data_IF_435533141225
#
_entry.id   IF_435533141225
#
_cell.length_a   1.000
_cell.length_b   1.000
_cell.length_c   1.000
_cell.angle_alpha   90.00
_cell.angle_beta   90.00
_cell.angle_gamma   90.00
#
_symmetry.space_group_name_H-M   'P 1'
#
loop_
_entity.id
_entity.type
_entity.pdbx_description
1 polymer ?
#
# COMPACT_ATOMS: atom_id res chain seq x y z
N UNK A 1 -0.62 10.78 21.94
CA UNK A 1 0.63 11.37 22.70
C UNK A 1 0.47 12.68 22.79
N UNK A 2 1.27 13.12 23.85
CA UNK A 2 1.47 14.47 24.54
C UNK A 2 2.06 15.15 23.80
N UNK A 3 1.92 16.56 23.13
CA UNK A 3 2.59 17.77 22.76
C UNK A 3 3.62 18.16 23.39
N UNK A 4 4.80 18.16 22.87
CA UNK A 4 5.82 18.81 23.58
C UNK A 4 7.02 18.94 22.81
N UNK A 5 6.86 20.83 22.33
CA UNK A 5 7.67 21.16 21.65
C UNK A 5 9.52 21.64 21.97
N UNK A 6 9.69 21.50 23.27
CA UNK A 6 10.82 21.54 23.82
C UNK A 6 11.82 20.47 23.51
N UNK A 7 11.41 19.02 23.63
CA UNK A 7 12.00 18.40 23.50
C UNK A 7 12.16 17.22 22.08
N UNK A 8 11.07 17.42 21.79
CA UNK A 8 10.78 16.99 20.11
C UNK A 8 10.69 17.83 19.13
N UNK A 9 10.64 18.99 19.00
CA UNK A 9 11.00 19.23 17.78
C UNK A 9 12.10 19.27 17.17
N UNK A 10 11.39 18.71 15.78
CA UNK A 10 12.64 18.33 14.94
C UNK A 10 11.98 19.58 13.54
N UNK A 11 12.79 20.24 13.21
CA UNK A 11 12.74 20.76 11.73
C UNK A 11 13.09 20.19 10.62
N UNK A 12 13.96 19.22 10.57
CA UNK A 12 14.63 18.38 9.57
C UNK A 12 13.58 18.32 8.22
N UNK A 13 13.69 18.22 6.84
CA UNK A 13 12.86 18.60 6.10
C UNK A 13 13.38 16.91 5.56
N UNK A 14 14.24 15.86 6.09
CA UNK A 14 14.11 14.90 5.62
C UNK A 14 13.25 14.10 6.53
N UNK A 15 13.49 14.52 7.92
CA UNK A 15 12.60 13.83 8.67
C UNK A 15 11.29 13.86 8.59
N UNK A 16 10.22 14.88 7.89
CA UNK A 16 9.19 15.58 7.47
C UNK A 16 8.90 14.44 6.28
N UNK A 17 9.55 14.40 5.10
CA UNK A 17 9.46 13.94 4.16
C UNK A 17 9.37 12.01 4.38
N UNK A 18 10.11 11.47 5.60
CA UNK A 18 10.15 9.79 6.13
C UNK A 18 8.49 10.05 6.84
N UNK A 19 8.38 10.81 7.66
CA UNK A 19 6.52 10.55 8.17
C UNK A 19 5.65 11.11 6.80
N UNK A 20 5.75 11.74 6.29
CA UNK A 20 4.82 11.85 4.68
C UNK A 20 4.57 10.26 4.12
N UNK A 21 6.32 9.89 3.70
CA UNK A 21 5.90 8.76 2.64
C UNK A 21 5.40 7.79 3.80
N UNK A 22 5.91 7.62 5.42
CA UNK A 22 4.89 6.54 6.39
C UNK A 22 3.08 6.84 5.72
N UNK A 23 2.93 7.95 6.07
CA UNK A 23 1.18 8.70 5.61
C UNK A 23 0.67 7.93 4.78
N UNK A 24 1.32 7.66 3.46
CA UNK A 24 1.00 7.28 2.25
C UNK A 24 0.01 8.80 1.44
N UNK A 25 0.06 9.34 2.17
CA UNK A 25 -1.15 10.68 1.43
C UNK A 25 0.03 11.81 0.71
N UNK A 26 -1.05 12.15 0.31
CA UNK A 26 -0.66 13.34 -1.07
C UNK A 26 -0.45 14.82 -0.17
N UNK A 27 0.53 15.57 -0.89
CA UNK A 27 1.20 16.66 -0.21
C UNK A 27 -0.36 17.18 0.08
N UNK A 28 -1.04 17.55 -0.69
CA UNK A 28 -2.22 18.64 -0.67
C UNK A 28 -3.46 18.26 0.50
N UNK A 29 -3.20 16.69 0.16
CA UNK A 29 -4.60 15.82 1.41
C UNK A 29 -3.97 16.20 3.44
N UNK A 30 -2.48 16.13 3.04
CA UNK A 30 -2.03 16.39 4.66
C UNK A 30 -1.85 18.18 4.26
N UNK A 31 -1.53 18.70 3.82
CA UNK A 31 -1.71 20.32 3.65
C UNK A 31 -3.21 20.61 4.22
N UNK A 32 -4.53 19.93 3.92
CA UNK A 32 -5.66 20.32 4.32
C UNK A 32 -5.62 19.59 5.96
N UNK A 33 -5.52 18.45 6.18
CA UNK A 33 -5.11 17.65 7.31
C UNK A 33 -4.99 18.99 8.79
N UNK A 34 -3.88 18.95 8.06
CA UNK A 34 -2.53 19.95 9.02
C UNK A 34 -3.34 21.73 9.29
N UNK A 35 -4.14 21.48 8.01
CA UNK A 35 -4.89 22.88 8.08
C UNK A 35 -3.91 24.30 7.40
N UNK A 36 -2.56 23.42 6.73
CA UNK A 36 -1.62 24.49 6.12
C UNK A 36 -2.21 25.03 4.44
N UNK A 37 -1.83 25.80 4.19
CA UNK A 37 -1.78 25.82 2.46
C UNK A 37 -0.67 24.96 1.79
N UNK A 38 -1.21 24.41 0.72
CA UNK A 38 -0.58 23.79 -0.45
C UNK A 38 1.18 24.63 -0.40
N UNK A 39 1.44 25.50 -0.31
CA UNK A 39 2.52 26.28 -0.37
C UNK A 39 3.02 26.42 0.52
N UNK A 40 2.50 26.44 1.56
CA UNK A 40 3.53 26.27 3.36
C UNK A 40 4.10 24.84 3.16
N UNK A 41 3.58 23.82 2.71
CA UNK A 41 3.67 22.21 3.08
C UNK A 41 4.99 21.91 2.18
N UNK A 42 4.61 22.40 0.67
CA UNK A 42 6.10 22.62 -0.07
C UNK A 42 7.37 23.27 0.43
N UNK A 43 7.25 23.78 1.00
CA UNK A 43 8.08 25.35 1.51
C UNK A 43 8.96 24.49 3.17
N UNK A 44 7.98 23.72 3.51
CA UNK A 44 8.27 22.71 4.78
C UNK A 44 9.44 21.51 4.08
N UNK A 45 8.97 20.93 2.92
CA UNK A 45 9.81 19.95 2.39
C UNK A 45 10.60 20.02 1.72
N UNK A 46 10.91 21.45 1.29
CA UNK A 46 12.17 21.42 0.44
C UNK A 46 13.54 21.58 1.40
N UNK A 47 14.44 21.30 0.04
CA UNK A 47 15.92 21.24 1.13
C UNK A 47 16.05 22.43 1.10
N UNK A 48 17.02 22.51 2.54
CA UNK A 48 17.40 23.67 3.24
C UNK A 48 18.42 24.90 2.79
N UNK A 49 18.73 24.30 1.18
CA UNK A 49 19.98 25.06 0.58
C UNK A 49 18.68 25.89 -0.39
N UNK A 50 17.60 26.00 -0.28
CA UNK A 50 16.88 26.52 -1.54
C UNK A 50 16.06 27.96 -0.75
N UNK A 51 15.99 29.01 -1.36
CA UNK A 51 15.63 30.08 -1.19
C UNK A 51 14.07 30.05 -0.51
N UNK A 52 13.41 28.93 -0.87
CA UNK A 52 11.93 28.83 -0.75
C UNK A 52 11.95 27.92 0.74
N UNK A 53 12.71 27.83 1.25
CA UNK A 53 12.80 27.01 2.19
C UNK A 53 12.21 27.68 3.43
N UNK A 54 11.46 27.14 4.43
CA UNK A 54 10.62 27.38 5.91
C UNK A 54 11.05 26.58 6.74
N UNK A 55 11.15 26.89 8.13
CA UNK A 55 11.63 25.62 9.13
C UNK A 55 9.72 25.45 9.22
N UNK A 56 9.62 24.66 9.21
CA UNK A 56 7.84 23.61 9.81
C UNK A 56 7.64 24.52 11.36
N UNK A 57 6.40 24.89 11.89
CA UNK A 57 6.15 24.91 13.10
C UNK A 57 5.79 23.63 13.72
N UNK A 58 6.08 23.63 15.08
CA UNK A 58 5.83 22.07 15.48
C UNK A 58 4.30 21.64 15.44
N UNK A 59 3.47 22.25 15.42
CA UNK A 59 2.47 21.85 15.17
C UNK A 59 1.89 20.98 13.99
N UNK A 60 2.70 20.95 13.33
CA UNK A 60 2.78 20.76 11.41
C UNK A 60 3.36 19.29 12.08
N UNK A 61 4.81 19.75 12.68
CA UNK A 61 5.46 18.52 12.86
C UNK A 61 4.72 17.57 13.74
N UNK A 62 3.89 17.63 14.84
CA UNK A 62 3.55 17.07 15.11
C UNK A 62 2.11 16.26 14.92
N UNK A 63 1.02 16.83 13.70
CA UNK A 63 0.12 16.60 13.31
C UNK A 63 0.72 15.11 12.02
N UNK A 64 1.86 15.88 11.41
CA UNK A 64 2.49 14.49 10.72
C UNK A 64 2.68 13.17 11.51
N UNK A 65 3.41 13.51 12.56
CA UNK A 65 3.52 12.20 13.62
C UNK A 65 2.46 11.30 14.22
N UNK A 66 1.21 12.15 14.23
CA UNK A 66 0.01 11.71 14.63
C UNK A 66 -0.58 10.91 13.45
N UNK A 67 -0.37 11.29 11.85
CA UNK A 67 -1.02 10.44 11.24
C UNK A 67 0.18 9.54 10.82
N UNK A 68 1.30 9.52 10.65
CA UNK A 68 2.30 8.33 10.69
C UNK A 68 1.93 7.44 11.52
N UNK A 69 1.78 7.92 13.07
CA UNK A 69 1.44 6.90 14.10
C UNK A 69 -0.06 6.16 13.81
N UNK A 70 -0.89 6.80 13.51
CA UNK A 70 -2.31 6.37 13.28
C UNK A 70 -2.25 5.19 12.04
N UNK A 71 -1.55 5.42 10.87
CA UNK A 71 -1.11 4.52 9.94
C UNK A 71 -0.75 3.34 10.48
N UNK A 72 0.66 3.31 11.15
CA UNK A 72 1.89 2.70 11.66
C UNK A 72 0.35 1.04 12.53
N UNK A 73 -0.21 2.24 13.45
CA UNK A 73 -1.71 1.64 14.04
C UNK A 73 -2.54 0.32 13.21
N UNK A 74 -2.70 0.91 12.26
CA UNK A 74 -3.72 0.15 11.31
C UNK A 74 -2.81 -0.72 10.86
N UNK A 75 -1.33 -0.54 10.00
CA UNK A 75 -0.62 -1.96 9.97
C UNK A 75 -0.15 -2.88 10.72
N UNK A 76 -0.28 -3.01 11.98
CA UNK A 76 -0.29 -3.88 12.87
C UNK A 76 -1.49 -4.61 13.48
N UNK A 77 -2.63 -3.63 13.20
CA UNK A 77 -3.46 -4.55 13.63
C UNK A 77 -4.08 -5.57 12.73
N UNK A 78 -3.50 -5.12 11.51
CA UNK A 78 -3.58 -6.32 10.10
C UNK A 78 -2.54 -7.74 10.47
N UNK A 79 -1.43 -7.60 10.89
CA UNK A 79 -0.25 -8.47 11.83
C UNK A 79 -1.22 -9.30 12.31
N UNK A 80 -1.62 -8.74 13.69
CA UNK A 80 -2.38 -9.14 14.88
C UNK A 80 -3.41 -10.64 14.24
N UNK A 81 -4.19 -9.64 13.37
CA UNK A 81 -5.58 -10.42 13.11
C UNK A 81 -5.47 -11.82 11.92
N UNK A 82 -4.00 -11.68 11.49
CA UNK A 82 -3.86 -12.82 10.36
C UNK A 82 -2.69 -13.43 11.09
N UNK A 83 -2.78 -13.78 12.21
CA UNK A 83 -1.53 -15.13 12.73
C UNK A 83 -2.77 -15.99 13.46
N UNK A 84 -4.63 -15.41 13.03
CA UNK A 84 -5.28 -16.98 13.17
C UNK A 84 -5.53 -17.15 11.87
N UNK A 85 -5.31 -16.14 11.08
CA UNK A 85 -6.03 -16.75 9.56
C UNK A 85 -4.92 -17.21 8.53
N UNK A 86 -3.97 -18.38 9.19
CA UNK A 86 -3.26 -19.32 8.47
C UNK A 86 -3.10 -18.70 6.96
N UNK A 87 -1.90 -18.42 6.61
CA UNK A 87 -1.76 -18.43 4.95
C UNK A 87 -2.90 -18.94 3.88
N UNK A 88 -3.74 -17.34 3.92
CA UNK A 88 -4.60 -17.58 2.84
C UNK A 88 -3.27 -17.09 1.20
N UNK A 89 -2.96 -18.18 1.15
CA UNK A 89 -1.84 -17.69 -0.08
C UNK A 89 -3.08 -17.21 -1.35
N UNK A 90 -3.13 -16.20 -1.39
CA UNK A 90 -3.77 -15.60 -2.66
C UNK A 90 -3.53 -16.12 -4.11
N UNK A 91 -4.34 -17.44 -4.05
CA UNK A 91 -4.66 -17.39 -5.52
C UNK A 91 -4.82 -16.52 -6.00
N UNK A 92 -4.51 -15.84 -6.96
CA UNK A 92 -4.87 -14.54 -7.97
C UNK A 92 -5.04 -15.65 -8.91
N UNK A 93 -5.68 -16.00 -9.95
CA UNK A 93 -5.83 -16.57 -11.08
C UNK A 93 -4.74 -15.59 -11.98
N UNK A 94 -3.82 -16.07 -12.75
CA UNK A 94 -3.31 -15.35 -13.61
C UNK A 94 -4.01 -15.53 -15.04
N UNK A 95 -4.66 -14.81 -15.39
CA UNK A 95 -5.24 -14.46 -16.56
C UNK A 95 -3.99 -14.04 -17.41
N UNK A 96 -3.54 -15.28 -17.98
CA UNK A 96 -2.82 -15.51 -19.40
C UNK A 96 -3.48 -15.05 -20.62
N UNK A 97 -3.76 -13.26 -21.16
CA UNK A 97 -4.99 -13.53 -22.20
C UNK A 97 -3.85 -13.45 -23.55
N UNK A 98 -4.43 -13.90 -24.39
CA UNK A 98 -4.09 -14.71 -25.29
C UNK A 98 -3.62 -13.43 -26.21
N UNK A 99 -2.12 -13.44 -26.96
CA UNK A 99 -1.74 -12.45 -27.70
C UNK A 99 -2.42 -12.59 -28.97
N UNK A 100 -2.97 -11.82 -30.13
CA UNK A 100 -3.34 -11.93 -31.45
C UNK A 100 -2.27 -12.44 -32.31
N UNK A 101 -2.08 -13.50 -32.48
CA UNK A 101 -1.53 -14.17 -33.55
C UNK A 101 -0.86 -15.45 -33.71
N UNK A 102 -0.90 -16.21 -32.35
CA UNK A 102 -0.64 -17.58 -32.01
C UNK A 102 -1.34 -18.76 -32.38
N UNK A 103 -0.94 -19.43 -33.51
CA UNK A 103 -1.94 -20.31 -33.99
C UNK A 103 -1.70 -22.02 -32.66
N UNK A 104 -1.17 -22.30 -32.63
CA UNK A 104 -0.93 -23.11 -31.05
C UNK A 104 -0.62 -22.89 -30.30
N UNK A 105 -0.86 -23.24 -28.95
CA UNK A 105 -0.52 -23.10 -27.47
C UNK A 105 0.59 -24.34 -27.50
N UNK A 106 1.94 -24.30 -27.97
CA UNK A 106 2.97 -25.18 -27.19
C UNK A 106 3.30 -24.44 -26.05
N UNK A 107 2.46 -25.23 -25.05
CA UNK A 107 3.18 -25.29 -23.18
C UNK A 107 2.28 -26.32 -22.61
N UNK A 108 2.82 -27.58 -22.41
CA UNK A 108 3.09 -28.72 -21.55
C UNK A 108 2.31 -28.35 -20.65
N UNK A 109 0.70 -28.65 -20.39
CA UNK A 109 -0.01 -28.87 -19.16
C UNK A 109 0.98 -29.16 -17.71
N UNK A 110 1.59 -29.21 -16.66
CA UNK A 110 1.46 -29.70 -15.68
C UNK A 110 0.57 -30.12 -15.09
N UNK A 111 1.06 -31.77 -15.28
CA UNK A 111 0.01 -32.50 -14.58
C UNK A 111 -0.18 -32.37 -12.85
N UNK A 112 -1.03 -31.02 -12.80
CA UNK A 112 -0.86 -30.57 -10.93
C UNK A 112 -2.53 -30.85 -11.11
N UNK A 113 -2.81 -31.23 -9.64
CA UNK A 113 -4.29 -31.94 -8.98
C UNK A 113 -4.82 -29.87 -9.57
N UNK A 114 -6.22 -30.15 -9.97
CA UNK A 114 -6.95 -28.88 -9.96
C UNK A 114 -6.57 -27.85 -10.99
N UNK A 115 -5.68 -27.92 -12.07
CA UNK A 115 -5.33 -27.17 -13.07
C UNK A 115 -6.08 -27.65 -14.31
N UNK A 116 -7.56 -27.51 -14.81
CA UNK A 116 -8.46 -27.73 -16.05
C UNK A 116 -7.74 -27.02 -17.54
N UNK A 117 -8.06 -27.44 -18.48
CA UNK A 117 -8.38 -26.85 -19.58
C UNK A 117 -9.21 -26.27 -19.85
N UNK A 118 -9.54 -24.64 -20.32
CA UNK A 118 -10.35 -23.84 -20.46
C UNK A 118 -11.79 -24.69 -21.56
N UNK A 119 -12.69 -25.11 -20.68
CA UNK A 119 -13.57 -25.45 -21.55
C UNK A 119 -14.74 -26.50 -21.04
N UNK A 120 -14.13 -27.29 -19.76
CA UNK A 120 -14.76 -28.43 -19.20
C UNK A 120 -15.55 -27.73 -17.64
N UNK A 121 -16.81 -27.72 -17.71
CA UNK A 121 -17.06 -27.00 -16.41
C UNK A 121 -16.70 -28.18 -15.59
N UNK A 122 -16.73 -28.24 -14.30
CA UNK A 122 -16.66 -28.79 -13.23
C UNK A 122 -17.76 -29.51 -12.92
N UNK A 123 -19.10 -29.11 -13.20
CA UNK A 123 -19.78 -29.73 -13.40
C UNK A 123 -20.19 -30.93 -14.52
N UNK A 124 -19.46 -31.11 -15.66
CA UNK A 124 -19.58 -32.00 -16.58
C UNK A 124 -18.60 -33.23 -16.31
N UNK A 125 -17.29 -33.11 -15.85
CA UNK A 125 -16.58 -34.02 -15.28
C UNK A 125 -17.26 -34.94 -14.00
N UNK A 126 -17.84 -34.51 -12.96
CA UNK A 126 -17.92 -34.82 -11.87
C UNK A 126 -19.69 -35.70 -12.15
N UNK A 127 -20.31 -35.44 -13.23
CA UNK A 127 -21.28 -36.08 -14.26
C UNK A 127 -20.86 -37.41 -14.92
N UNK A 128 -19.51 -37.48 -15.47
CA UNK A 128 -18.77 -38.35 -16.27
C UNK A 128 -18.35 -39.43 -15.75
N UNK A 129 -17.78 -39.37 -14.47
CA UNK A 129 -16.72 -40.03 -13.33
C UNK A 129 -18.04 -40.92 -12.64
N UNK A 130 -19.08 -40.76 -12.78
CA UNK A 130 -20.55 -41.20 -12.52
C UNK A 130 -21.29 -42.30 -13.19
N UNK A 131 -21.02 -42.37 -14.41
CA UNK A 131 -21.25 -43.72 -15.34
C UNK A 131 -19.80 -44.45 -14.96
N UNK A 132 -20.74 -45.56 -15.53
CA UNK A 132 -19.52 -46.88 -15.05
C UNK A 132 -18.91 -47.42 -13.72
#
# INVERSE_FOLDING_TARGET
MKPNAQTHYNPDPDYLRELVAITGLSQNQIAKLCGVGNRAMRSYLTFTDSQSYQKAPYAVQFCLECLAQANHSLNTQTLDTNLTTKTKMLHLPIAITKDEGMANYGSVVPDVPGCYGFGESLDELLNEHNRW
#
